data_IF_306066679810
#
_entry.id   IF_306066679810
#
_cell.length_a   1.000
_cell.length_b   1.000
_cell.length_c   1.000
_cell.angle_alpha   90.00
_cell.angle_beta   90.00
_cell.angle_gamma   90.00
#
_symmetry.space_group_name_H-M   'P 1'
#
loop_
_entity.id
_entity.type
_entity.pdbx_description
1 polymer ?
#
# COMPACT_ATOMS: atom_id res chain seq x y z
N UNK A 1 -13.34 18.88 -12.35
CA UNK A 1 -14.21 18.02 -11.42
C UNK A 1 -15.43 17.18 -12.48
N UNK A 2 -15.27 15.82 -12.06
CA UNK A 2 -16.04 14.98 -13.20
C UNK A 2 -16.72 13.94 -12.40
N UNK A 3 -17.75 14.20 -11.70
CA UNK A 3 -18.85 13.49 -11.05
C UNK A 3 -19.39 11.70 -11.52
N UNK A 4 -19.04 11.67 -12.83
CA UNK A 4 -19.17 10.17 -13.05
C UNK A 4 -17.93 9.31 -12.96
N UNK A 5 -16.67 9.78 -12.31
CA UNK A 5 -15.56 9.17 -11.85
C UNK A 5 -15.85 9.11 -10.44
N UNK A 6 -16.53 9.38 -9.41
CA UNK A 6 -17.27 9.05 -7.85
C UNK A 6 -17.68 7.89 -8.35
N UNK A 7 -17.05 7.07 -6.91
CA UNK A 7 -17.91 5.87 -6.85
C UNK A 7 -17.95 5.63 -5.25
N UNK A 8 -18.63 5.29 -4.46
CA UNK A 8 -19.57 5.38 -2.89
C UNK A 8 -19.09 3.41 -2.71
N UNK A 9 -18.60 3.59 -1.70
CA UNK A 9 -18.29 2.42 -0.93
C UNK A 9 -18.29 2.76 0.76
N UNK A 10 -18.03 1.02 1.22
CA UNK A 10 -18.99 1.06 2.98
C UNK A 10 -17.70 1.60 3.77
N UNK A 11 -17.65 3.42 3.45
CA UNK A 11 -16.61 4.24 4.30
C UNK A 11 -15.19 3.52 3.64
N UNK A 12 -14.00 4.61 3.94
CA UNK A 12 -12.66 4.66 3.59
C UNK A 12 -12.30 2.69 3.37
N UNK A 13 -12.39 2.45 4.47
CA UNK A 13 -12.61 0.60 4.93
C UNK A 13 -12.75 0.19 3.42
N UNK A 14 -14.52 -0.13 3.50
CA UNK A 14 -14.36 -0.51 1.97
C UNK A 14 -13.87 0.02 0.80
N UNK A 15 -13.26 1.24 0.91
CA UNK A 15 -12.78 1.83 -0.09
C UNK A 15 -11.62 1.46 -0.17
N UNK A 16 -10.44 0.90 0.81
CA UNK A 16 -9.41 0.99 0.47
C UNK A 16 -9.37 -1.08 -0.26
N UNK A 17 -10.49 -1.80 0.54
CA UNK A 17 -9.98 -3.14 0.47
C UNK A 17 -10.82 -3.35 -1.30
N UNK A 18 -11.58 -2.61 -1.78
CA UNK A 18 -12.11 -2.47 -3.10
C UNK A 18 -10.84 -2.08 -4.30
N UNK A 19 -10.04 -1.10 -3.66
CA UNK A 19 -8.41 -0.89 -4.09
C UNK A 19 -7.94 -1.98 -4.21
N UNK A 20 -7.42 -2.30 -3.76
CA UNK A 20 -6.69 -3.47 -3.51
C UNK A 20 -7.12 -4.51 -4.10
N UNK A 21 -8.53 -5.13 -4.06
CA UNK A 21 -8.83 -5.97 -5.22
C UNK A 21 -8.95 -5.67 -6.84
N UNK A 22 -9.04 -4.31 -7.09
CA UNK A 22 -9.06 -4.13 -8.39
C UNK A 22 -7.63 -4.01 -9.01
N UNK A 23 -6.64 -3.87 -7.80
CA UNK A 23 -5.17 -3.25 -8.49
C UNK A 23 -4.16 -4.47 -8.28
N UNK A 24 -4.50 -5.25 -6.96
CA UNK A 24 -3.50 -6.70 -7.02
C UNK A 24 -4.15 -7.87 -7.04
N UNK A 25 -3.61 -8.95 -7.06
CA UNK A 25 -3.48 -10.51 -7.05
C UNK A 25 -2.82 -10.53 -5.71
N UNK A 26 -3.93 -11.65 -4.59
CA UNK A 26 -3.40 -12.52 -3.53
C UNK A 26 -2.09 -12.97 -3.87
N UNK A 27 -1.28 -11.99 -2.94
CA UNK A 27 0.79 -12.87 -3.01
C UNK A 27 1.50 -11.49 -3.57
N UNK A 28 0.68 -10.16 -4.46
CA UNK A 28 1.40 -9.48 -4.75
C UNK A 28 1.37 -8.15 -3.74
N UNK A 29 1.73 -7.50 -3.55
CA UNK A 29 1.45 -6.38 -2.16
C UNK A 29 1.63 -4.67 -3.31
N UNK A 30 1.56 -3.83 -1.83
CA UNK A 30 1.66 -2.08 -1.91
C UNK A 30 2.91 -2.37 -0.97
N UNK A 31 3.29 -0.72 -1.37
CA UNK A 31 4.26 -0.16 -0.34
C UNK A 31 3.21 0.76 0.40
N UNK A 32 3.92 0.86 1.48
CA UNK A 32 3.47 1.58 2.69
C UNK A 32 4.07 2.41 2.94
N UNK A 33 4.36 3.55 3.38
CA UNK A 33 5.56 4.28 4.31
C UNK A 33 5.14 3.81 5.98
N UNK A 34 6.63 3.61 6.79
CA UNK A 34 6.49 3.47 8.20
C UNK A 34 6.20 4.72 9.14
N UNK A 35 5.66 5.03 10.11
CA UNK A 35 4.43 4.66 10.55
C UNK A 35 3.14 4.67 10.06
N UNK A 36 2.28 3.67 9.50
CA UNK A 36 1.02 4.26 8.73
C UNK A 36 -0.61 3.56 9.93
N UNK A 37 -1.36 3.52 9.64
CA UNK A 37 -3.20 3.75 9.52
C UNK A 37 -3.06 1.98 10.24
N UNK A 38 -3.16 1.72 11.42
CA UNK A 38 -2.77 0.32 11.32
C UNK A 38 -3.96 -1.02 10.77
N UNK A 39 -4.53 -0.14 10.72
CA UNK A 39 -6.42 -1.02 9.96
C UNK A 39 -6.28 -1.83 8.70
N UNK A 40 -5.10 -0.81 8.43
CA UNK A 40 -4.61 -0.99 6.49
C UNK A 40 -4.47 -2.72 7.30
N UNK A 41 -3.42 -3.13 7.33
CA UNK A 41 -3.55 -4.66 7.81
C UNK A 41 -4.28 -5.31 7.97
N UNK A 42 -5.84 -4.87 8.12
CA UNK A 42 -7.31 -5.67 7.87
C UNK A 42 -7.80 -5.33 6.26
N UNK A 43 -7.70 -4.13 6.37
CA UNK A 43 -8.16 -3.37 5.00
C UNK A 43 -7.51 -4.23 3.94
N UNK A 44 -6.65 -3.77 3.65
CA UNK A 44 -6.10 -4.30 2.86
C UNK A 44 -5.37 -5.89 2.59
N UNK A 45 -5.08 -6.47 3.35
CA UNK A 45 -4.80 -7.83 3.22
C UNK A 45 -5.44 -8.65 3.39
N UNK A 46 -6.21 -8.71 4.58
CA UNK A 46 -7.23 -10.05 5.18
C UNK A 46 -8.17 -10.66 4.26
N UNK A 47 -8.95 -10.39 3.29
CA UNK A 47 -9.57 -10.92 2.27
C UNK A 47 -8.82 -10.83 0.80
N UNK A 48 -7.88 -10.04 0.36
CA UNK A 48 -7.39 -9.71 -0.71
C UNK A 48 -6.24 -10.69 -1.04
N UNK A 49 -5.49 -11.14 -0.12
CA UNK A 49 -4.06 -11.74 0.18
C UNK A 49 -3.29 -10.97 -0.36
N UNK A 50 -3.42 -9.59 -0.16
CA UNK A 50 -2.67 -9.06 -0.83
C UNK A 50 -1.31 -8.50 0.22
N UNK A 51 -0.18 -7.97 0.14
CA UNK A 51 1.03 -8.19 1.38
C UNK A 51 0.96 -6.33 1.07
N UNK A 52 1.53 -6.04 2.41
CA UNK A 52 2.28 -4.84 2.75
C UNK A 52 3.48 -4.67 3.16
N UNK A 53 4.07 -3.78 2.25
CA UNK A 53 5.58 -4.22 1.74
C UNK A 53 6.42 -2.48 2.72
N UNK A 54 6.73 -2.36 3.81
CA UNK A 54 7.31 -1.12 4.25
C UNK A 54 8.26 -0.55 3.53
N UNK A 55 7.70 0.87 3.77
CA UNK A 55 9.07 2.12 3.66
C UNK A 55 9.63 2.80 4.60
N UNK A 56 10.79 2.66 4.94
CA UNK A 56 11.37 2.69 6.83
C UNK A 56 11.12 4.28 6.68
N UNK A 57 10.14 5.07 6.58
CA UNK A 57 11.08 6.40 7.34
C UNK A 57 11.52 6.81 8.87
N UNK A 58 12.34 7.72 8.86
CA UNK A 58 12.94 8.04 10.08
C UNK A 58 12.69 9.20 10.77
N UNK A 59 13.22 9.37 12.19
CA UNK A 59 12.88 10.55 13.22
C UNK A 59 13.90 11.87 12.48
N UNK A 60 15.12 11.26 12.10
CA UNK A 60 15.93 12.06 11.89
C UNK A 60 15.56 13.70 10.55
N UNK A 61 14.86 12.97 9.88
CA UNK A 61 13.93 13.77 8.23
C UNK A 61 12.60 13.65 8.88
N UNK A 62 11.89 13.80 10.07
CA UNK A 62 10.64 13.96 10.32
C UNK A 62 9.85 13.44 9.95
N UNK A 63 9.87 11.93 9.61
CA UNK A 63 9.18 10.55 8.75
C UNK A 63 8.79 11.35 7.27
N UNK A 64 9.69 12.02 6.50
CA UNK A 64 9.52 12.27 5.57
C UNK A 64 9.99 10.84 4.70
N UNK A 65 8.55 10.60 3.42
CA UNK A 65 9.37 9.83 2.41
C UNK A 65 9.85 10.30 1.43
N UNK A 66 10.95 9.49 1.54
CA UNK A 66 12.43 9.77 0.35
C UNK A 66 12.77 9.09 -0.45
N UNK A 67 13.10 9.26 -1.70
CA UNK A 67 12.91 8.72 -3.09
C UNK A 67 14.00 7.55 -2.63
N UNK A 68 15.05 7.57 -1.82
CA UNK A 68 16.04 6.36 -1.68
C UNK A 68 15.50 5.74 -0.87
N UNK A 69 14.51 5.60 0.38
CA UNK A 69 13.94 4.87 0.99
C UNK A 69 13.06 4.00 0.01
N UNK A 70 12.08 4.86 -0.79
CA UNK A 70 11.30 4.23 -1.78
C UNK A 70 11.82 2.81 -2.85
N UNK A 71 12.96 3.67 -3.16
CA UNK A 71 13.88 2.78 -4.26
C UNK A 71 14.32 1.54 -3.47
N UNK A 72 15.04 1.61 -2.34
CA UNK A 72 15.38 0.30 -1.40
C UNK A 72 14.29 -0.31 -1.49
N UNK A 73 12.99 0.09 -0.72
CA UNK A 73 12.11 -0.91 -0.42
C UNK A 73 11.42 -1.85 -2.10
N UNK A 74 11.60 -0.90 -2.67
CA UNK A 74 11.25 -1.37 -4.14
C UNK A 74 11.91 -2.43 -4.17
N UNK A 75 13.45 -2.46 -4.38
CA UNK A 75 14.06 -3.09 -5.02
C UNK A 75 14.76 -4.64 -3.92
N UNK A 76 14.23 -4.30 -2.64
CA UNK A 76 13.92 -5.67 -1.60
C UNK A 76 12.69 -6.25 -2.20
N UNK A 77 11.92 -5.88 -2.19
CA UNK A 77 10.77 -6.64 -2.72
C UNK A 77 10.84 -7.38 -3.94
N UNK A 78 11.81 -6.75 -4.85
CA UNK A 78 11.98 -7.71 -6.10
C UNK A 78 13.17 -8.77 -5.81
N UNK A 79 13.86 -8.57 -5.07
CA UNK A 79 15.25 -9.35 -4.56
C UNK A 79 14.58 -10.65 -3.56
N UNK A 80 13.69 -10.54 -3.32
CA UNK A 80 11.96 -11.21 -2.58
C UNK A 80 11.32 -11.80 -3.43
N UNK A 81 11.45 -11.87 -4.99
CA UNK A 81 9.80 -12.08 -5.58
C UNK A 81 8.55 -11.45 -5.18
N UNK A 82 8.95 -10.20 -4.95
CA UNK A 82 7.05 -10.02 -4.26
C UNK A 82 7.22 -8.33 -5.41
N UNK A 83 5.72 -9.12 -5.91
CA UNK A 83 5.29 -8.14 -6.96
C UNK A 83 4.53 -6.85 -6.46
N UNK A 84 5.51 -5.20 -6.87
CA UNK A 84 4.82 -4.59 -6.24
C UNK A 84 3.50 -3.78 -7.11
N UNK A 85 2.51 -3.13 -7.14
CA UNK A 85 1.54 -3.09 -7.25
C UNK A 85 1.17 -1.94 -7.64
N UNK A 86 1.40 -0.58 -6.53
CA UNK A 86 1.83 0.55 -6.09
C UNK A 86 2.12 1.00 -4.53
N UNK A 87 1.69 2.05 -4.24
CA UNK A 87 2.31 2.81 -3.30
C UNK A 87 0.58 3.66 -2.36
#
# INVERSE_FOLDING_TARGET
FDPSRVVMSGGATGAHEMLAFCLADPGDAFLVPTPYYPAFDRDLRWRTGVQLFPIVCDSSNDFKVTRKALESAYEKAQESNIKIKGL
#
